data_IF_268265009344
#
_entry.id   IF_268265009344
#
_cell.length_a   1.000
_cell.length_b   1.000
_cell.length_c   1.000
_cell.angle_alpha   90.00
_cell.angle_beta   90.00
_cell.angle_gamma   90.00
#
_symmetry.space_group_name_H-M   'P 1'
#
loop_
_entity.id
_entity.type
_entity.pdbx_description
1 polymer ?
#
# COMPACT_ATOMS: atom_id res chain seq x y z
N UNK A 1 -57.82 56.17 17.39
CA UNK A 1 -57.76 54.88 17.02
C UNK A 1 -56.55 54.70 15.92
N UNK A 2 -56.30 55.95 15.55
CA UNK A 2 -54.74 55.61 14.43
C UNK A 2 -53.79 55.40 14.94
N UNK A 3 -53.49 55.56 16.22
CA UNK A 3 -51.88 55.54 16.73
C UNK A 3 -51.89 54.19 17.12
N UNK A 4 -52.78 53.43 17.94
CA UNK A 4 -52.80 51.72 17.96
C UNK A 4 -52.64 50.93 16.86
N UNK A 5 -53.04 51.28 15.56
CA UNK A 5 -53.05 50.85 14.22
C UNK A 5 -51.46 51.07 13.88
N UNK A 6 -51.35 52.27 14.23
CA UNK A 6 -49.71 52.60 13.51
C UNK A 6 -48.67 51.52 14.38
N UNK A 7 -48.55 51.47 15.07
CA UNK A 7 -47.84 50.74 16.74
C UNK A 7 -47.95 49.40 15.74
N UNK A 8 -48.93 48.53 15.96
CA UNK A 8 -49.61 47.23 15.14
C UNK A 8 -48.51 47.15 14.00
N UNK A 9 -48.77 47.93 12.89
CA UNK A 9 -48.06 47.67 11.74
C UNK A 9 -46.71 47.61 11.99
N UNK A 10 -46.02 48.86 12.64
CA UNK A 10 -44.76 48.91 13.12
C UNK A 10 -44.29 47.46 13.42
N UNK A 11 -44.76 47.38 14.74
CA UNK A 11 -44.33 45.97 15.41
C UNK A 11 -44.92 44.42 14.12
N UNK A 12 -45.55 44.33 13.38
CA UNK A 12 -45.51 43.24 12.34
C UNK A 12 -44.34 43.43 11.48
N UNK A 13 -44.12 44.74 10.91
CA UNK A 13 -42.98 44.94 9.81
C UNK A 13 -41.65 44.81 11.02
N UNK A 14 -41.81 44.72 12.07
CA UNK A 14 -40.21 44.38 13.07
C UNK A 14 -40.14 42.84 13.00
N UNK A 15 -41.47 41.96 13.15
CA UNK A 15 -41.64 40.89 12.94
C UNK A 15 -41.10 40.17 11.91
N UNK A 16 -41.10 40.46 10.57
CA UNK A 16 -41.09 39.81 9.58
C UNK A 16 -39.87 40.45 9.20
N UNK A 17 -39.38 41.48 9.60
CA UNK A 17 -37.85 41.77 9.68
C UNK A 17 -36.98 40.84 10.28
N UNK A 18 -36.86 40.36 10.83
CA UNK A 18 -36.14 39.37 12.38
C UNK A 18 -36.73 38.52 11.92
N UNK A 19 -38.15 37.62 11.39
CA UNK A 19 -38.09 36.59 10.49
C UNK A 19 -37.43 36.30 9.24
N UNK A 20 -37.14 37.55 8.48
CA UNK A 20 -35.96 37.00 7.42
C UNK A 20 -34.87 37.30 7.29
N UNK A 21 -34.39 38.00 8.45
CA UNK A 21 -33.19 37.63 8.92
C UNK A 21 -32.52 36.59 9.55
N UNK A 22 -33.42 35.76 10.36
CA UNK A 22 -33.03 34.83 10.85
C UNK A 22 -33.23 33.14 9.81
N UNK A 23 -33.90 33.64 8.62
CA UNK A 23 -33.91 32.66 7.48
C UNK A 23 -32.48 32.83 6.44
N UNK A 24 -32.12 34.07 6.32
CA UNK A 24 -30.70 34.43 5.87
C UNK A 24 -29.66 34.01 6.23
N UNK A 25 -29.68 33.64 7.92
CA UNK A 25 -28.32 32.97 8.68
C UNK A 25 -28.27 31.03 8.90
N UNK A 26 -29.48 30.90 8.31
CA UNK A 26 -29.31 28.80 8.45
C UNK A 26 -29.01 28.58 7.39
N UNK A 27 -28.74 29.31 6.19
CA UNK A 27 -28.16 28.17 5.06
C UNK A 27 -26.42 28.44 4.98
N UNK A 28 -26.21 28.46 5.64
CA UNK A 28 -24.42 27.50 5.66
C UNK A 28 -24.02 26.23 6.03
N UNK A 29 -24.71 25.05 5.03
CA UNK A 29 -24.28 23.90 4.66
C UNK A 29 -22.90 24.35 3.85
N UNK A 30 -21.78 24.46 4.51
CA UNK A 30 -20.33 23.85 4.34
C UNK A 30 -20.53 22.22 3.58
N UNK A 31 -20.82 22.38 2.50
CA UNK A 31 -20.79 21.24 2.04
C UNK A 31 -19.12 20.23 1.60
N UNK A 32 -19.25 19.70 2.78
CA UNK A 32 -18.10 18.66 2.73
C UNK A 32 -18.01 18.15 1.99
N UNK A 33 -17.06 17.70 0.59
CA UNK A 33 -16.93 17.40 -0.58
C UNK A 33 -16.82 16.06 0.05
N UNK A 34 -17.80 15.26 -0.40
CA UNK A 34 -17.74 13.83 -0.12
C UNK A 34 -16.68 13.02 -0.79
N UNK A 35 -16.45 12.13 0.15
CA UNK A 35 -14.81 11.01 -0.39
C UNK A 35 -15.39 10.89 -1.79
N UNK A 36 -14.03 10.44 -2.34
CA UNK A 36 -14.56 9.96 -3.72
C UNK A 36 -15.06 8.54 -3.61
N UNK A 37 -16.19 8.35 -4.05
CA UNK A 37 -16.38 6.46 -3.62
C UNK A 37 -15.22 5.72 -4.48
N UNK A 38 -14.80 4.95 -3.39
CA UNK A 38 -14.01 3.66 -3.94
C UNK A 38 -14.95 2.80 -4.66
N UNK A 39 -13.48 2.61 -5.75
CA UNK A 39 -14.64 0.69 -6.30
C UNK A 39 -14.49 0.06 -5.31
N UNK A 40 -15.17 -0.88 -5.04
CA UNK A 40 -14.84 -1.77 -4.45
C UNK A 40 -14.59 -3.48 -4.83
N UNK A 41 -13.25 -2.88 -4.39
CA UNK A 41 -12.36 -4.14 -4.53
C UNK A 41 -12.85 -5.17 -3.93
N UNK A 42 -13.15 -6.11 -4.82
CA UNK A 42 -13.13 -8.22 -3.95
C UNK A 42 -11.74 -8.29 -3.71
N UNK A 43 -11.79 -8.61 -2.65
CA UNK A 43 -10.39 -8.98 -2.45
C UNK A 43 -10.22 -10.72 -2.67
N UNK A 44 -9.82 -11.75 -3.17
CA UNK A 44 -9.92 -12.83 -3.12
C UNK A 44 -9.76 -13.63 -1.66
N UNK A 45 -10.68 -15.05 -1.66
CA UNK A 45 -9.95 -16.11 -0.75
C UNK A 45 -8.53 -16.23 -1.05
N UNK A 46 -7.75 -16.50 -0.35
CA UNK A 46 -6.45 -16.67 -0.54
C UNK A 46 -5.91 -17.75 0.30
N UNK A 47 -5.59 -18.40 -0.60
CA UNK A 47 -5.00 -20.23 -0.03
C UNK A 47 -3.40 -19.90 -0.90
N UNK A 48 -2.15 -20.85 0.43
CA UNK A 48 -1.17 -20.58 0.28
C UNK A 48 -0.45 -22.20 -0.13
N UNK A 49 0.58 -21.49 -1.06
CA UNK A 49 1.21 -23.06 -1.50
C UNK A 49 2.74 -22.95 -1.19
N UNK A 50 3.47 -23.81 -0.76
CA UNK A 50 5.15 -23.93 -1.21
C UNK A 50 5.18 -23.36 -2.46
N UNK A 51 6.42 -22.40 -2.80
CA UNK A 51 7.16 -21.98 -4.10
C UNK A 51 7.17 -22.88 -4.65
N UNK A 52 8.72 -23.55 -4.02
CA UNK A 52 9.67 -25.29 -4.44
C UNK A 52 8.50 -25.98 -5.08
N UNK A 53 6.84 -25.72 -4.32
CA UNK A 53 6.67 -27.20 -5.17
C UNK A 53 6.38 -27.07 -6.70
N UNK A 54 6.44 -25.93 -6.89
CA UNK A 54 6.49 -25.39 -8.86
C UNK A 54 7.77 -25.57 -9.03
N UNK A 55 8.98 -25.25 -8.26
CA UNK A 55 10.46 -24.24 -8.80
C UNK A 55 11.35 -24.80 -7.68
N UNK A 56 11.31 -25.72 -7.42
CA UNK A 56 12.15 -26.83 -6.73
C UNK A 56 13.94 -26.37 -7.29
N UNK A 57 14.33 -25.86 -8.33
CA UNK A 57 15.36 -25.40 -8.20
C UNK A 57 16.23 -23.87 -7.89
N UNK A 58 15.03 -23.55 -7.34
CA UNK A 58 15.30 -22.13 -6.78
C UNK A 58 16.10 -22.13 -5.53
N UNK A 59 16.81 -21.14 -4.78
CA UNK A 59 17.26 -21.00 -3.99
C UNK A 59 16.85 -20.65 -2.62
N UNK A 60 15.56 -20.46 -2.70
CA UNK A 60 14.33 -19.76 -2.03
C UNK A 60 13.38 -20.42 -1.64
N UNK A 61 12.71 -20.73 -0.74
CA UNK A 61 11.09 -20.90 -0.60
C UNK A 61 10.22 -19.97 0.27
N UNK A 62 9.20 -20.23 -0.41
CA UNK A 62 8.09 -18.93 0.73
C UNK A 62 6.60 -19.90 0.65
N UNK A 63 6.06 -19.55 0.97
CA UNK A 63 4.28 -19.39 0.76
C UNK A 63 3.84 -18.69 -0.20
N UNK A 64 3.95 -18.73 -1.32
CA UNK A 64 2.54 -18.42 -2.77
C UNK A 64 1.90 -18.54 -2.19
N UNK A 65 1.40 -16.80 -3.27
CA UNK A 65 -0.63 -17.05 -3.15
C UNK A 65 -1.12 -17.64 -4.57
N UNK A 66 -2.44 -18.61 -4.27
CA UNK A 66 -3.13 -18.99 -4.99
C UNK A 66 -3.46 -18.16 -6.02
N UNK A 67 -3.78 -17.10 -5.86
CA UNK A 67 -3.89 -16.11 -6.72
C UNK A 67 -3.17 -15.24 -7.35
N UNK A 68 -1.93 -15.33 -7.12
CA UNK A 68 -0.57 -15.13 -8.24
C UNK A 68 -0.18 -16.29 -9.28
N UNK A 69 0.32 -15.56 -10.00
CA UNK A 69 0.96 -16.05 -11.03
C UNK A 69 2.66 -15.77 -11.26
N UNK A 70 3.58 -16.72 -10.95
CA UNK A 70 4.95 -16.14 -11.18
C UNK A 70 5.17 -16.45 -12.59
N UNK A 71 6.02 -15.52 -13.16
CA UNK A 71 6.53 -15.05 -14.05
C UNK A 71 8.01 -15.45 -14.10
N UNK A 72 9.04 -16.36 -14.55
CA UNK A 72 9.83 -16.57 -14.42
C UNK A 72 10.81 -15.64 -15.97
N UNK A 73 11.98 -14.85 -15.54
CA UNK A 73 12.91 -13.65 -15.94
C UNK A 73 13.86 -14.84 -16.15
N UNK A 74 14.07 -14.00 -17.42
CA UNK A 74 15.34 -15.22 -18.27
C UNK A 74 16.34 -14.17 -18.31
N UNK A 75 16.62 -12.94 -18.13
CA UNK A 75 17.51 -12.21 -18.64
C UNK A 75 18.70 -12.42 -17.09
N UNK A 76 18.06 -13.01 -15.94
CA UNK A 76 18.89 -13.16 -14.67
C UNK A 76 18.31 -14.47 -14.14
N UNK A 77 19.30 -15.14 -13.73
CA UNK A 77 19.03 -16.38 -12.76
C UNK A 77 18.64 -15.95 -11.28
N UNK A 78 17.21 -16.70 -10.98
CA UNK A 78 16.27 -16.63 -10.21
C UNK A 78 15.46 -15.57 -9.78
N UNK A 79 15.32 -14.35 -10.80
CA UNK A 79 14.42 -13.72 -10.63
C UNK A 79 13.24 -14.02 -11.33
N UNK A 80 12.54 -13.14 -10.38
CA UNK A 80 10.88 -13.70 -11.07
C UNK A 80 9.78 -12.42 -10.53
N UNK A 81 9.11 -12.46 -11.41
CA UNK A 81 7.51 -11.72 -10.91
C UNK A 81 6.27 -12.58 -10.53
N UNK A 82 5.64 -11.51 -9.41
CA UNK A 82 4.94 -12.38 -9.09
C UNK A 82 3.30 -11.16 -9.04
N UNK A 83 2.93 -12.06 -10.29
CA UNK A 83 1.75 -11.36 -10.73
C UNK A 83 -0.07 -11.56 -10.28
N UNK A 84 -0.85 -10.38 -10.21
CA UNK A 84 -2.03 -10.83 -9.72
C UNK A 84 -3.24 -10.23 -10.27
N UNK A 85 -3.24 -10.98 -11.51
CA UNK A 85 -4.19 -10.49 -12.67
C UNK A 85 -5.35 -10.08 -12.10
N UNK A 86 -6.02 -10.66 -11.10
CA UNK A 86 -7.27 -9.71 -10.68
C UNK A 86 -7.22 -8.18 -10.03
N UNK A 87 -6.04 -7.27 -9.88
CA UNK A 87 -5.24 -6.71 -8.90
C UNK A 87 -4.66 -5.59 -9.83
N UNK A 88 -4.24 -6.28 -11.24
CA UNK A 88 -3.41 -5.61 -11.88
C UNK A 88 -1.80 -4.85 -11.27
N UNK A 89 -1.43 -5.91 -10.80
CA UNK A 89 -0.36 -5.71 -9.33
C UNK A 89 0.76 -7.11 -9.83
N UNK A 90 1.98 -6.40 -9.62
CA UNK A 90 3.21 -7.40 -10.00
C UNK A 90 4.62 -7.12 -8.42
N UNK A 91 4.48 -8.13 -8.23
CA UNK A 91 5.81 -8.51 -6.93
C UNK A 91 7.04 -8.68 -7.94
N UNK A 92 7.81 -7.25 -8.06
CA UNK A 92 9.07 -7.75 -8.89
C UNK A 92 10.08 -7.97 -7.67
N UNK A 93 10.55 -9.33 -7.90
CA UNK A 93 11.88 -10.43 -7.17
C UNK A 93 12.60 -10.31 -7.61
N UNK A 94 14.26 -10.03 -7.06
CA UNK A 94 15.37 -10.26 -7.53
C UNK A 94 15.99 -11.31 -6.47
N UNK A 95 17.32 -11.52 -6.97
CA UNK A 95 17.64 -12.82 -6.11
C UNK A 95 19.46 -12.14 -6.47
N UNK A 96 20.18 -12.12 -5.54
CA UNK A 96 21.28 -11.87 -5.70
C UNK A 96 22.31 -12.79 -4.76
N UNK A 97 23.31 -13.84 -5.35
CA UNK A 97 24.28 -13.83 -4.33
C UNK A 97 25.49 -12.83 -3.78
N UNK A 98 25.38 -13.19 -2.05
CA UNK A 98 26.56 -12.19 -1.62
C UNK A 98 27.93 -12.91 -1.80
N UNK A 99 28.87 -11.96 -2.48
CA UNK A 99 30.20 -12.06 -2.80
C UNK A 99 31.33 -11.29 -2.09
N UNK A 100 31.03 -11.24 -0.62
CA UNK A 100 31.32 -9.64 0.57
C UNK A 100 30.94 -8.95 0.14
N UNK A 101 29.91 -8.53 -0.84
CA UNK A 101 29.30 -7.01 -1.32
C UNK A 101 27.60 -7.09 -0.39
N UNK A 102 27.68 -8.04 0.72
CA UNK A 102 25.91 -7.57 1.46
C UNK A 102 25.87 -5.97 2.10
N UNK A 103 27.02 -5.35 2.28
CA UNK A 103 26.70 -3.76 2.94
C UNK A 103 26.31 -3.21 1.17
N UNK A 104 26.81 -3.57 0.53
CA UNK A 104 26.96 -3.00 -1.21
C UNK A 104 25.09 -3.07 -1.76
N UNK A 105 24.92 -4.30 -1.20
CA UNK A 105 23.39 -4.91 -1.86
C UNK A 105 22.40 -4.20 -1.11
N UNK A 106 22.79 -4.25 0.01
CA UNK A 106 21.65 -3.37 1.07
C UNK A 106 21.81 -2.09 1.07
N UNK A 107 22.83 -1.20 0.33
CA UNK A 107 22.95 -0.18 0.42
C UNK A 107 21.91 0.28 -1.22
N UNK A 108 21.89 -0.64 -2.30
CA UNK A 108 21.60 -0.57 -3.31
C UNK A 108 19.85 -0.71 -2.81
N UNK A 109 19.30 -1.48 -2.26
CA UNK A 109 18.17 -1.68 -1.43
C UNK A 109 17.50 -0.52 -1.18
N UNK A 110 18.47 0.28 -0.25
CA UNK A 110 17.39 1.05 0.36
C UNK A 110 17.53 2.34 -0.50
N UNK A 111 18.59 2.44 -1.34
CA UNK A 111 18.56 3.41 -2.72
C UNK A 111 17.35 3.37 -3.26
N UNK A 112 17.16 1.74 -3.30
CA UNK A 112 15.73 1.73 -4.37
C UNK A 112 14.28 2.51 -3.65
N UNK A 113 14.73 2.44 -2.14
CA UNK A 113 13.15 2.52 -1.21
C UNK A 113 12.82 4.22 -1.14
N UNK A 114 14.19 4.88 -0.66
CA UNK A 114 14.26 5.99 -0.54
C UNK A 114 14.15 6.89 -1.86
N UNK A 115 14.31 6.25 -3.18
CA UNK A 115 14.42 6.72 -4.80
C UNK A 115 12.92 7.04 -4.87
N UNK A 116 12.03 6.77 -4.07
CA UNK A 116 10.47 7.18 -3.88
C UNK A 116 10.05 7.47 -3.15
N UNK A 117 10.72 7.92 -1.95
CA UNK A 117 10.35 8.84 -0.72
C UNK A 117 9.85 10.48 -1.31
N UNK A 118 10.52 10.67 -2.16
CA UNK A 118 9.51 11.94 -2.32
C UNK A 118 7.84 12.02 -2.81
N UNK A 119 7.61 11.29 -2.91
CA UNK A 119 6.16 11.19 -2.38
C UNK A 119 5.44 10.19 -1.84
N UNK A 120 6.60 9.91 -0.80
CA UNK A 120 5.59 9.07 0.62
C UNK A 120 5.67 10.33 1.72
N UNK A 121 4.62 10.26 2.39
CA UNK A 121 4.11 10.84 3.64
C UNK A 121 5.02 10.13 4.59
N UNK A 122 4.98 8.78 4.59
CA UNK A 122 5.76 8.08 5.81
C UNK A 122 6.52 7.13 5.13
N UNK A 123 7.67 6.15 5.93
CA UNK A 123 7.79 4.86 5.77
C UNK A 123 8.31 4.29 7.05
N UNK A 124 7.24 3.75 7.54
CA UNK A 124 7.92 2.68 8.41
C UNK A 124 8.44 1.32 7.81
N UNK A 125 9.45 1.37 9.13
CA UNK A 125 9.97 0.06 8.68
C UNK A 125 10.18 -1.56 9.65
N UNK A 126 10.00 -2.25 9.21
CA UNK A 126 9.83 -3.04 10.44
C UNK A 126 10.76 -4.54 10.02
N UNK A 127 11.76 -4.39 11.16
CA UNK A 127 12.77 -5.27 11.04
C UNK A 127 12.20 -7.13 11.01
N UNK A 128 12.71 -7.96 10.71
CA UNK A 128 12.20 -9.63 10.29
C UNK A 128 13.84 -10.25 11.12
N UNK A 129 13.71 -11.27 11.65
CA UNK A 129 14.50 -12.02 12.10
C UNK A 129 13.78 -13.58 12.65
N UNK A 130 14.54 -14.35 11.77
CA UNK A 130 14.20 -15.87 11.93
C UNK A 130 15.61 -16.70 11.75
N UNK A 131 15.62 -16.68 13.03
CA UNK A 131 17.00 -17.55 13.12
C UNK A 131 17.17 -18.39 12.80
N UNK A 132 16.33 -19.11 13.05
CA UNK A 132 16.26 -20.83 13.02
C UNK A 132 15.93 -21.33 11.49
N UNK A 133 15.74 -20.31 10.77
CA UNK A 133 16.03 -20.40 8.56
C UNK A 133 17.17 -19.36 8.37
N UNK A 134 17.91 -18.76 9.45
CA UNK A 134 18.61 -17.82 8.67
C UNK A 134 18.68 -16.88 8.07
N UNK A 135 16.94 -16.13 8.79
CA UNK A 135 16.38 -15.42 7.61
C UNK A 135 16.07 -13.64 8.08
N UNK A 136 16.55 -12.85 7.77
CA UNK A 136 17.07 -11.04 8.27
C UNK A 136 16.56 -10.18 7.47
N UNK A 137 15.49 -10.03 7.36
CA UNK A 137 15.69 -8.30 6.67
C UNK A 137 14.76 -7.32 7.07
N UNK A 138 14.48 -6.53 6.56
CA UNK A 138 12.94 -5.12 6.67
C UNK A 138 12.35 -4.90 5.76
N UNK A 139 11.27 -4.67 6.75
CA UNK A 139 10.04 -4.73 5.41
C UNK A 139 9.58 -3.09 5.36
N UNK A 140 9.62 -2.01 4.54
CA UNK A 140 9.42 -0.97 3.78
C UNK A 140 8.28 -0.61 3.78
N UNK A 141 7.09 -0.11 4.54
CA UNK A 141 6.02 0.16 4.35
C UNK A 141 5.94 1.74 3.57
N UNK A 142 5.98 1.77 2.56
CA UNK A 142 5.20 3.46 1.78
C UNK A 142 4.25 3.78 1.68
N UNK A 143 4.04 4.55 2.56
CA UNK A 143 2.79 5.23 2.92
C UNK A 143 2.12 6.87 2.07
N UNK A 144 1.24 7.29 1.02
CA UNK A 144 1.42 8.15 0.05
C UNK A 144 1.29 7.65 -1.28
N UNK A 145 1.13 8.38 -2.02
CA UNK A 145 1.03 8.15 -3.86
C UNK A 145 2.40 8.23 -4.03
N UNK A 146 2.76 6.84 -3.56
CA UNK A 146 4.43 6.01 -4.43
C UNK A 146 3.75 5.28 -5.60
N UNK A 147 4.81 4.98 -6.43
CA UNK A 147 4.65 4.38 -7.18
C UNK A 147 4.79 2.22 -6.90
N UNK A 148 5.62 2.68 -5.80
CA UNK A 148 5.76 1.31 -4.86
C UNK A 148 5.37 1.69 -3.35
N UNK A 149 3.98 0.48 -3.16
CA UNK A 149 3.79 0.64 -1.47
C UNK A 149 4.25 -0.42 -0.24
N UNK A 150 5.14 -1.23 -1.01
CA UNK A 150 5.71 -2.10 -0.03
C UNK A 150 7.06 -2.34 -0.33
N UNK A 151 8.19 -2.63 -0.28
CA UNK A 151 9.59 -3.03 -0.44
C UNK A 151 10.15 -4.15 0.47
N UNK A 152 10.73 -4.53 0.37
CA UNK A 152 11.51 -5.60 1.33
C UNK A 152 13.04 -6.32 0.73
N UNK A 153 13.91 -6.66 1.97
CA UNK A 153 14.87 -7.70 1.71
C UNK A 153 15.18 -8.66 2.61
N UNK A 154 15.31 -9.57 2.38
CA UNK A 154 15.69 -10.63 2.82
C UNK A 154 17.03 -10.77 2.80
N UNK A 155 18.08 -11.59 3.78
CA UNK A 155 19.40 -12.13 3.48
C UNK A 155 19.77 -13.44 4.68
N UNK A 156 20.80 -13.86 4.59
CA UNK A 156 21.55 -15.17 5.67
C UNK A 156 22.49 -14.51 5.33
N UNK A 157 23.11 -12.92 5.46
CA UNK A 157 24.09 -12.20 5.64
C UNK A 157 25.37 -13.02 5.26
N UNK A 158 25.72 -14.30 4.64
CA UNK A 158 26.27 -14.63 3.78
C UNK A 158 26.76 -14.90 2.38
N UNK A 159 25.41 -15.55 1.89
CA UNK A 159 25.03 -16.22 0.86
C UNK A 159 24.44 -15.55 -0.22
N UNK A 160 23.48 -15.37 0.31
CA UNK A 160 21.93 -15.17 -0.27
C UNK A 160 21.37 -13.55 0.26
N UNK A 161 20.70 -13.35 -0.67
CA UNK A 161 19.78 -11.83 -0.52
C UNK A 161 19.22 -11.86 -2.04
N UNK A 162 17.85 -11.33 -1.49
CA UNK A 162 16.85 -11.45 -2.08
C UNK A 162 16.19 -10.30 -1.42
N UNK A 163 15.15 -9.59 -2.82
CA UNK A 163 15.03 -8.34 -2.76
C UNK A 163 13.32 -8.33 -3.42
N UNK A 164 12.18 -7.88 -2.61
CA UNK A 164 11.14 -7.27 -3.61
C UNK A 164 10.52 -6.19 -3.19
N UNK A 165 9.69 -5.81 -4.56
CA UNK A 165 9.06 -4.33 -4.30
C UNK A 165 7.80 -4.62 -5.18
N UNK A 166 7.00 -4.04 -4.65
CA UNK A 166 5.08 -3.95 -5.38
C UNK A 166 4.85 -2.73 -6.21
N UNK A 167 4.15 -3.05 -7.03
CA UNK A 167 3.69 -2.43 -8.34
C UNK A 167 2.59 -2.53 -8.73
N UNK A 168 1.82 -1.65 -8.26
CA UNK A 168 0.41 -1.43 -9.23
C UNK A 168 0.61 -0.91 -10.92
N UNK A 169 -0.13 -1.83 -11.64
CA UNK A 169 -0.08 -0.82 -12.98
C UNK A 169 -1.17 -0.23 -13.26
N UNK A 170 -1.22 0.90 -12.54
CA UNK A 170 -1.79 2.15 -12.27
C UNK A 170 -1.28 3.47 -11.78
N UNK A 171 -2.01 4.87 -12.42
CA UNK A 171 -1.60 5.82 -11.53
C UNK A 171 -1.82 6.00 -9.65
N UNK A 172 -0.46 6.17 -9.20
CA UNK A 172 -0.67 6.07 -7.84
C UNK A 172 -1.70 7.12 -7.40
N UNK A 173 -2.27 6.04 -6.33
CA UNK A 173 -3.72 7.00 -5.61
C UNK A 173 -3.84 5.77 -4.35
N UNK A 174 -2.98 6.66 -3.14
CA UNK A 174 -2.71 5.72 -2.35
C UNK A 174 -4.28 5.45 -0.96
N UNK A 175 -5.10 6.70 -1.55
CA UNK A 175 -6.63 6.59 -0.92
C UNK A 175 -7.03 5.02 -1.69
N UNK A 176 -7.10 5.23 -2.99
CA UNK A 176 -8.71 4.95 -4.15
C UNK A 176 -7.85 2.66 -3.61
N UNK A 177 -6.39 2.90 -3.77
CA UNK A 177 -5.28 1.78 -4.00
C UNK A 177 -5.29 1.14 -2.25
N UNK A 178 -5.70 1.99 -1.42
CA UNK A 178 -5.79 1.31 0.34
C UNK A 178 -5.69 -0.04 0.11
N UNK A 179 -7.21 -0.65 -0.39
CA UNK A 179 -7.87 -1.92 -0.01
C UNK A 179 -6.81 -3.02 -0.87
N UNK A 180 -6.31 -2.82 -1.94
CA UNK A 180 -5.26 -3.61 -3.13
C UNK A 180 -3.79 -3.70 -2.43
N UNK A 181 -3.34 -2.49 -1.99
CA UNK A 181 -2.06 -2.35 -1.17
C UNK A 181 -2.48 -3.07 0.34
N UNK A 182 -3.16 -2.85 1.06
CA UNK A 182 -3.71 -3.96 2.01
C UNK A 182 -3.74 -5.43 1.72
N UNK A 183 -3.94 -5.84 0.56
CA UNK A 183 -4.00 -7.07 0.47
C UNK A 183 -2.85 -7.98 -0.15
N UNK A 184 -1.88 -7.07 -0.98
CA UNK A 184 -0.61 -7.41 -1.23
C UNK A 184 0.40 -7.23 -0.04
N UNK A 185 0.20 -6.38 1.01
CA UNK A 185 0.65 -6.47 2.25
C UNK A 185 0.64 -7.63 2.82
N UNK A 186 -0.72 -8.11 3.23
CA UNK A 186 -0.88 -9.18 3.93
C UNK A 186 -0.14 -10.55 2.94
N UNK A 187 -0.32 -10.53 1.85
CA UNK A 187 1.03 -11.65 1.28
C UNK A 187 2.20 -11.36 1.19
N UNK A 188 2.60 -10.36 1.30
CA UNK A 188 4.33 -9.73 1.68
C UNK A 188 4.29 -10.42 2.56
N UNK A 189 4.26 -9.98 4.14
CA UNK A 189 4.08 -10.59 5.10
C UNK A 189 4.78 -12.04 5.61
N UNK A 190 3.34 -12.61 4.62
CA UNK A 190 3.14 -14.13 4.67
C UNK A 190 4.44 -14.88 3.84
N UNK A 191 4.44 -14.35 2.82
CA UNK A 191 6.39 -14.06 2.29
C UNK A 191 7.20 -14.55 3.02
N UNK A 192 7.35 -13.21 4.08
CA UNK A 192 8.63 -13.10 4.76
C UNK A 192 8.91 -13.89 5.88
N UNK A 193 7.43 -14.14 6.49
CA UNK A 193 7.35 -14.99 7.29
C UNK A 193 7.82 -16.33 7.48
N UNK A 194 7.34 -17.16 6.11
CA UNK A 194 7.65 -18.46 5.60
C UNK A 194 8.89 -18.18 4.84
N UNK A 195 9.72 -17.26 4.78
CA UNK A 195 10.67 -17.62 3.78
C UNK A 195 11.91 -18.38 4.09
N UNK A 196 12.51 -19.30 3.32
CA UNK A 196 13.41 -20.10 4.16
C UNK A 196 14.56 -20.21 2.81
N UNK A 197 16.02 -20.22 3.22
CA UNK A 197 16.87 -20.75 2.28
C UNK A 197 16.86 -22.08 1.30
N UNK A 198 17.64 -22.69 0.93
CA UNK A 198 17.66 -24.10 0.21
C UNK A 198 19.21 -23.89 0.57
#
# INVERSE_FOLDING_TARGET
MGVLIKNRIRNLEFLIFNLVWITCVACNHVSTPKPYGYYRITTPDTAYVPFSSQYPAYPYDFALSSNAQVQVRSEEPYWINIWYPALDATIHCSYKPVQRNLRELTNDALEFVYRNASYATSIPERGYAHPEADVYGVLFDLEGNTASSCQFFVTDSTRHFFRASVYCNCQPNADSLAPVYNYLRTDIIRMVETFAWK
#
